data_IF_720840936807
#
_entry.id   IF_720840936807
#
_cell.length_a   1.000
_cell.length_b   1.000
_cell.length_c   1.000
_cell.angle_alpha   90.00
_cell.angle_beta   90.00
_cell.angle_gamma   90.00
#
_symmetry.space_group_name_H-M   'P 1'
#
loop_
_entity.id
_entity.type
_entity.pdbx_description
1 polymer ?
#
# COMPACT_ATOMS: atom_id res chain seq x y z
N UNK A 1 13.90 -11.96 12.08
CA UNK A 1 14.68 -13.03 11.81
C UNK A 1 15.40 -13.24 13.23
N UNK A 2 16.03 -12.68 13.86
CA UNK A 2 16.81 -13.01 15.12
C UNK A 2 15.69 -14.25 16.14
N UNK A 3 14.28 -13.48 16.30
CA UNK A 3 13.35 -14.52 17.51
C UNK A 3 13.15 -15.87 16.42
N UNK A 4 13.20 -15.65 15.45
CA UNK A 4 13.42 -17.38 14.50
C UNK A 4 14.45 -18.02 14.93
N UNK A 5 15.90 -17.71 15.11
CA UNK A 5 17.16 -18.10 14.88
C UNK A 5 17.06 -18.50 16.63
N UNK A 6 16.40 -18.43 17.75
CA UNK A 6 16.21 -18.73 19.10
C UNK A 6 14.85 -19.35 19.16
N UNK A 7 14.60 -20.23 17.86
CA UNK A 7 13.41 -21.30 17.86
C UNK A 7 11.78 -20.22 18.56
N UNK A 8 11.81 -19.41 18.68
CA UNK A 8 10.76 -18.60 19.33
C UNK A 8 9.72 -18.43 17.73
N UNK A 9 8.41 -19.18 17.98
CA UNK A 9 7.69 -18.29 17.43
C UNK A 9 7.32 -16.70 16.88
N UNK A 10 7.16 -15.85 16.09
CA UNK A 10 6.87 -14.39 15.91
C UNK A 10 5.43 -13.89 15.02
N UNK A 11 4.76 -13.58 15.35
CA UNK A 11 4.00 -12.51 15.03
C UNK A 11 4.54 -10.55 14.95
N UNK A 12 4.41 -10.49 13.39
CA UNK A 12 5.16 -9.34 13.26
C UNK A 12 3.82 -8.25 12.24
N UNK A 13 3.76 -7.08 12.61
CA UNK A 13 3.18 -6.13 12.06
C UNK A 13 3.25 -5.75 10.87
N UNK A 14 2.35 -5.26 9.95
CA UNK A 14 2.59 -4.50 8.63
C UNK A 14 3.39 -3.52 9.10
N UNK A 15 4.23 -3.14 8.17
CA UNK A 15 4.68 -3.78 6.89
C UNK A 15 6.22 -4.21 7.47
N UNK A 16 6.25 -5.63 6.80
CA UNK A 16 7.29 -7.19 7.04
C UNK A 16 8.74 -6.59 7.08
N UNK A 17 8.95 -6.07 5.74
CA UNK A 17 10.06 -5.92 5.40
C UNK A 17 10.14 -4.44 3.62
N UNK A 18 11.49 -3.98 4.01
CA UNK A 18 11.78 -3.19 3.50
C UNK A 18 11.90 -3.30 2.16
N UNK A 19 12.72 -4.52 2.31
CA UNK A 19 12.82 -4.97 0.73
C UNK A 19 12.29 -6.42 -0.13
N UNK A 20 12.51 -6.80 -1.10
CA UNK A 20 11.97 -7.87 -1.95
C UNK A 20 12.87 -9.05 -1.00
N UNK A 21 14.29 -8.68 -1.02
CA UNK A 21 15.50 -9.57 -0.74
C UNK A 21 15.12 -9.98 0.78
N UNK A 22 15.08 -8.72 1.70
CA UNK A 22 14.62 -9.30 3.07
C UNK A 22 13.37 -9.79 2.84
N UNK A 23 12.19 -10.04 2.37
CA UNK A 23 10.94 -10.65 2.49
C UNK A 23 11.51 -12.54 1.99
N UNK A 24 12.08 -12.35 0.81
CA UNK A 24 12.72 -13.98 0.31
C UNK A 24 13.54 -14.29 1.40
N UNK A 25 14.39 -13.61 2.16
CA UNK A 25 15.30 -14.20 3.28
C UNK A 25 14.43 -14.96 4.51
N UNK A 26 13.80 -13.87 5.12
CA UNK A 26 12.46 -14.28 6.20
C UNK A 26 11.96 -15.37 5.57
N UNK A 27 11.01 -15.82 4.24
CA UNK A 27 10.43 -16.69 4.32
C UNK A 27 11.78 -18.21 4.54
N UNK A 28 12.76 -17.85 3.49
CA UNK A 28 14.01 -19.02 3.73
C UNK A 28 14.05 -19.63 5.04
N UNK A 29 14.03 -18.42 6.18
CA UNK A 29 14.36 -18.56 7.77
C UNK A 29 13.26 -19.40 8.20
N UNK A 30 11.90 -18.61 8.09
CA UNK A 30 10.71 -19.21 8.25
C UNK A 30 10.53 -20.93 7.79
N UNK A 31 10.77 -21.13 6.60
CA UNK A 31 11.00 -22.77 6.40
C UNK A 31 11.77 -23.27 6.90
N UNK A 32 13.03 -23.09 7.43
CA UNK A 32 14.37 -23.67 7.83
C UNK A 32 13.93 -24.27 9.53
N UNK A 33 13.77 -22.79 10.38
CA UNK A 33 13.77 -22.74 11.66
C UNK A 33 12.16 -23.81 12.49
N UNK A 34 11.15 -23.46 11.21
CA UNK A 34 9.89 -24.36 11.50
C UNK A 34 9.35 -23.49 12.57
N UNK A 35 9.20 -22.46 13.44
CA UNK A 35 8.86 -21.93 14.34
C UNK A 35 7.38 -21.77 13.31
N UNK A 36 6.49 -21.39 14.68
CA UNK A 36 4.95 -20.89 14.58
C UNK A 36 5.17 -19.17 13.64
N UNK A 37 5.00 -18.67 12.63
CA UNK A 37 4.71 -17.26 12.06
C UNK A 37 3.80 -16.90 11.46
N UNK A 38 3.07 -15.34 11.48
CA UNK A 38 2.40 -14.80 11.26
C UNK A 38 2.64 -13.57 10.42
N UNK A 39 2.26 -12.66 9.88
CA UNK A 39 2.49 -11.40 9.79
C UNK A 39 0.57 -10.84 10.10
N UNK A 40 0.96 -10.03 10.70
CA UNK A 40 -0.58 -9.11 11.15
C UNK A 40 -0.90 -8.35 9.95
N UNK A 41 -1.87 -8.27 9.19
CA UNK A 41 -2.36 -7.76 8.61
C UNK A 41 -3.53 -7.63 8.43
N UNK A 42 -3.77 -6.40 8.68
CA UNK A 42 -5.28 -5.77 9.56
C UNK A 42 -6.36 -6.04 8.20
N UNK A 43 -7.70 -6.84 8.95
CA UNK A 43 -8.96 -7.14 7.89
C UNK A 43 -8.43 -8.37 6.92
N UNK A 44 -7.44 -8.93 6.63
CA UNK A 44 -7.64 -10.17 5.93
C UNK A 44 -7.84 -11.35 6.19
N UNK A 45 -8.40 -11.24 8.03
CA UNK A 45 -9.31 -12.01 8.82
C UNK A 45 -10.56 -11.75 8.79
N UNK A 46 -11.16 -10.65 8.30
CA UNK A 46 -12.11 -9.82 8.57
C UNK A 46 -13.68 -10.42 7.38
N UNK A 47 -14.52 -10.36 8.36
CA UNK A 47 -15.68 -11.07 6.70
C UNK A 47 -15.42 -10.34 5.31
N UNK A 48 -15.18 -8.88 5.25
CA UNK A 48 -15.26 -8.60 3.99
C UNK A 48 -14.65 -9.15 2.63
N UNK A 49 -13.41 -9.36 3.14
CA UNK A 49 -12.04 -10.27 1.88
C UNK A 49 -12.86 -11.87 1.70
N UNK A 50 -13.29 -12.01 2.66
CA UNK A 50 -13.93 -13.65 2.28
C UNK A 50 -15.43 -13.53 1.65
N UNK A 51 -16.42 -12.33 2.21
CA UNK A 51 -17.46 -11.75 1.27
C UNK A 51 -16.83 -12.01 -0.34
N UNK A 52 -15.89 -10.92 -0.61
CA UNK A 52 -15.42 -10.28 -1.60
C UNK A 52 -14.86 -12.06 -2.84
N UNK A 53 -14.15 -12.71 -1.91
CA UNK A 53 -14.18 -14.21 -2.58
C UNK A 53 -14.88 -14.95 -2.92
N UNK A 54 -16.10 -14.88 -2.47
CA UNK A 54 -17.66 -15.36 -1.97
C UNK A 54 -17.93 -14.53 -4.17
N UNK A 55 -18.45 -13.49 -3.85
CA UNK A 55 -18.61 -13.15 -4.98
C UNK A 55 -18.34 -13.50 -6.21
N UNK A 56 -16.43 -13.06 -5.91
CA UNK A 56 -15.80 -13.12 -7.35
C UNK A 56 -16.19 -14.53 -7.82
N UNK A 57 -15.66 -15.47 -6.87
CA UNK A 57 -15.52 -17.20 -7.50
C UNK A 57 -17.22 -17.76 -7.34
N UNK A 58 -17.84 -17.35 -7.20
CA UNK A 58 -19.90 -17.50 -7.28
C UNK A 58 -19.34 -17.03 -8.84
N UNK A 59 -18.88 -16.28 -9.61
CA UNK A 59 -19.09 -15.24 -10.59
C UNK A 59 -20.08 -14.60 -11.32
N UNK A 60 -20.35 -13.64 -9.85
CA UNK A 60 -21.48 -12.65 -9.82
C UNK A 60 -20.99 -11.50 -10.55
N UNK A 61 -19.66 -10.75 -10.94
CA UNK A 61 -19.34 -10.11 -11.78
C UNK A 61 -18.63 -10.53 -13.00
N UNK A 62 -19.14 -12.06 -13.59
CA UNK A 62 -17.80 -12.21 -14.43
C UNK A 62 -16.73 -12.18 -14.15
N UNK A 63 -15.83 -12.79 -15.47
CA UNK A 63 -14.47 -12.98 -15.17
C UNK A 63 -13.99 -11.33 -14.58
N UNK A 64 -12.73 -10.93 -14.18
CA UNK A 64 -11.96 -9.98 -13.99
C UNK A 64 -10.91 -9.55 -15.13
N UNK A 65 -10.77 -8.60 -15.53
CA UNK A 65 -9.79 -8.04 -16.44
C UNK A 65 -8.89 -7.37 -15.56
N UNK A 66 -9.49 -6.21 -15.25
CA UNK A 66 -9.21 -5.23 -14.74
C UNK A 66 -9.73 -4.77 -12.76
N UNK A 67 -8.40 -4.17 -12.25
CA UNK A 67 -8.68 -3.44 -10.89
C UNK A 67 -8.59 -2.09 -10.94
N UNK A 68 -9.19 -1.39 -9.99
CA UNK A 68 -7.97 -0.08 -9.34
C UNK A 68 -8.25 -0.01 -8.15
N UNK A 69 -7.56 0.28 -7.43
CA UNK A 69 -7.31 -0.13 -6.34
C UNK A 69 -6.70 1.86 -5.99
N UNK A 70 -7.23 2.34 -4.40
CA UNK A 70 -6.69 3.48 -4.65
C UNK A 70 -6.53 3.84 -3.10
N UNK A 71 -5.88 5.25 -2.43
CA UNK A 71 -5.92 5.70 -1.30
C UNK A 71 -5.70 6.56 -1.43
N UNK A 72 -6.58 7.86 -0.20
CA UNK A 72 -6.32 9.25 0.02
C UNK A 72 -4.91 9.46 0.61
N UNK A 73 -4.35 8.83 0.90
CA UNK A 73 -3.01 8.89 1.42
C UNK A 73 -1.81 9.63 0.69
N UNK A 74 -0.99 10.20 1.25
CA UNK A 74 0.49 10.33 0.53
C UNK A 74 1.62 10.21 1.10
N UNK A 75 2.41 9.14 1.68
CA UNK A 75 3.42 9.07 2.53
C UNK A 75 5.04 9.75 1.73
N UNK A 76 4.74 10.71 0.75
CA UNK A 76 6.09 11.01 0.16
C UNK A 76 5.90 12.38 0.19
N UNK A 77 7.13 13.35 -0.73
CA UNK A 77 7.46 14.43 -0.26
C UNK A 77 8.14 15.07 -1.39
N UNK A 78 8.60 16.41 -1.37
CA UNK A 78 9.11 17.18 -2.38
C UNK A 78 10.25 18.13 -1.38
N UNK A 79 11.59 18.39 -2.11
CA UNK A 79 12.14 19.41 -1.72
C UNK A 79 13.46 18.96 -0.85
N UNK A 80 14.44 19.30 -0.04
CA UNK A 80 15.17 18.63 0.67
C UNK A 80 15.35 18.70 2.10
N UNK A 81 15.82 17.52 2.28
CA UNK A 81 16.01 17.20 4.17
C UNK A 81 16.07 18.62 4.65
N UNK A 82 14.98 18.84 5.86
CA UNK A 82 15.26 19.61 6.59
C UNK A 82 15.77 19.67 7.50
N UNK A 83 16.54 20.99 8.17
CA UNK A 83 17.71 21.25 8.99
C UNK A 83 17.98 20.22 10.15
N UNK A 84 18.76 19.85 10.63
CA UNK A 84 19.44 18.78 12.03
C UNK A 84 18.15 19.80 13.09
N UNK A 85 17.88 18.78 13.92
CA UNK A 85 17.36 18.80 15.37
C UNK A 85 17.85 18.33 16.11
N UNK A 86 18.10 19.01 17.47
CA UNK A 86 18.15 18.12 19.10
C UNK A 86 17.48 16.50 18.76
N UNK A 87 17.86 15.54 19.31
CA UNK A 87 17.10 14.10 19.61
C UNK A 87 16.07 14.64 20.14
N UNK A 88 14.76 14.21 20.49
CA UNK A 88 14.03 14.56 21.49
C UNK A 88 14.49 13.48 22.95
N UNK A 89 13.99 14.00 23.65
CA UNK A 89 14.49 13.36 25.23
C UNK A 89 14.12 11.99 25.84
N UNK A 90 14.60 10.92 25.61
CA UNK A 90 14.24 9.20 25.89
C UNK A 90 14.06 8.93 24.13
N UNK A 91 14.33 9.55 23.35
CA UNK A 91 14.60 8.79 21.81
C UNK A 91 16.07 8.63 21.60
N UNK A 92 16.04 6.47 21.98
CA UNK A 92 17.07 6.36 21.67
C UNK A 92 17.52 6.08 19.84
N UNK A 93 18.05 7.23 19.21
CA UNK A 93 18.19 8.23 17.74
C UNK A 93 18.81 6.53 17.14
N UNK A 94 20.20 5.99 17.54
CA UNK A 94 20.78 4.98 16.76
C UNK A 94 20.47 3.51 17.00
N UNK A 95 18.88 3.50 17.96
CA UNK A 95 18.44 2.06 17.41
C UNK A 95 17.50 2.10 17.00
N UNK A 96 16.89 3.51 16.93
CA UNK A 96 15.83 4.36 15.92
C UNK A 96 16.23 3.84 14.40
N UNK A 97 17.34 4.48 14.14
CA UNK A 97 18.03 4.36 12.63
C UNK A 97 18.29 2.77 12.43
N UNK A 98 18.81 1.83 13.39
CA UNK A 98 19.24 0.66 13.17
C UNK A 98 20.02 0.07 11.97
N UNK A 99 19.97 -0.27 11.16
CA UNK A 99 20.42 -0.78 9.65
C UNK A 99 20.27 0.14 8.73
N UNK A 100 19.43 1.04 9.09
CA UNK A 100 19.23 2.34 8.05
C UNK A 100 20.22 3.24 7.98
N UNK A 101 21.00 3.91 7.22
CA UNK A 101 22.18 4.85 7.17
C UNK A 101 22.25 5.83 8.00
N UNK A 102 23.71 6.10 8.90
CA UNK A 102 23.67 6.87 9.96
C UNK A 102 23.25 8.45 9.34
N UNK A 103 22.37 9.50 10.39
CA UNK A 103 21.93 10.74 9.75
C UNK A 103 21.84 11.35 10.66
N UNK A 104 21.66 12.87 10.72
CA UNK A 104 21.17 13.49 11.69
C UNK A 104 19.23 13.41 11.80
N UNK A 105 19.08 13.78 12.98
CA UNK A 105 17.93 13.38 13.41
C UNK A 105 16.98 14.89 12.85
N UNK A 106 15.86 14.65 12.14
CA UNK A 106 14.99 16.04 12.41
C UNK A 106 13.43 15.71 11.99
N UNK A 107 12.33 16.68 12.52
CA UNK A 107 11.43 16.88 12.95
C UNK A 107 10.40 15.73 12.09
N UNK A 108 10.93 15.90 10.82
CA UNK A 108 10.05 14.86 9.52
C UNK A 108 10.49 13.38 9.64
N UNK A 109 10.71 12.52 10.61
CA UNK A 109 10.51 11.10 10.63
C UNK A 109 9.99 10.55 11.63
N UNK A 110 10.18 10.71 12.97
CA UNK A 110 8.98 10.22 14.08
C UNK A 110 8.23 11.30 13.99
N UNK A 111 6.84 10.70 14.27
CA UNK A 111 6.34 9.43 14.25
C UNK A 111 5.66 8.10 13.48
N UNK A 112 5.52 8.86 11.52
CA UNK A 112 5.02 8.64 11.05
C UNK A 112 5.47 8.85 9.41
N UNK A 113 6.32 9.97 9.39
CA UNK A 113 6.84 10.77 8.01
C UNK A 113 8.05 10.16 7.54
N UNK A 114 8.37 8.97 8.53
CA UNK A 114 9.61 8.05 7.93
C UNK A 114 9.37 7.14 6.71
N UNK A 115 7.52 7.35 6.38
CA UNK A 115 7.00 6.35 5.56
C UNK A 115 7.41 6.87 4.04
N UNK A 116 8.03 8.21 4.08
CA UNK A 116 8.36 8.64 2.95
C UNK A 116 9.97 9.08 2.25
N UNK A 117 10.31 8.15 2.90
CA UNK A 117 11.67 8.30 2.91
C UNK A 117 12.65 6.90 2.65
N UNK A 118 13.35 7.30 1.71
CA UNK A 118 13.84 5.73 0.93
C UNK A 118 14.50 4.93 1.41
N UNK A 119 15.10 5.27 2.87
CA UNK A 119 15.98 4.35 3.68
C UNK A 119 15.04 3.92 4.64
N UNK A 120 13.91 4.25 5.05
CA UNK A 120 12.95 3.72 6.25
C UNK A 120 12.10 3.20 5.61
N UNK A 121 11.18 3.72 4.67
CA UNK A 121 9.64 3.38 4.73
C UNK A 121 9.48 2.65 3.09
N UNK A 122 8.59 2.74 2.43
CA UNK A 122 8.42 2.97 1.14
C UNK A 122 7.09 3.02 0.08
N UNK A 123 6.76 4.54 0.88
CA UNK A 123 5.87 5.29 0.41
C UNK A 123 4.65 5.06 0.67
N UNK A 124 3.68 5.54 0.02
CA UNK A 124 2.04 5.42 0.46
C UNK A 124 1.43 3.60 -0.29
N UNK A 125 2.19 2.96 -1.19
CA UNK A 125 2.18 1.94 -1.64
C UNK A 125 2.16 0.84 -0.29
N UNK A 126 3.24 1.09 0.05
CA UNK A 126 4.48 -0.04 1.10
C UNK A 126 3.14 0.18 2.31
N UNK A 127 3.10 1.23 2.46
CA UNK A 127 2.26 1.91 3.94
C UNK A 127 0.58 1.08 4.03
N UNK A 128 -0.19 1.39 2.47
CA UNK A 128 -1.33 1.19 2.44
C UNK A 128 -1.77 0.10 1.63
N UNK A 129 -0.85 -0.44 0.65
CA UNK A 129 -1.08 -1.64 -0.41
C UNK A 129 -1.22 -2.85 0.27
N UNK A 130 -0.66 -2.73 0.67
CA UNK A 130 -0.67 -4.22 1.64
C UNK A 130 -2.18 -4.76 2.33
N UNK A 131 -2.68 -3.16 2.29
CA UNK A 131 -3.93 -3.58 3.22
C UNK A 131 -5.39 -3.70 1.86
N UNK A 132 -5.00 -2.79 1.25
CA UNK A 132 -5.52 -2.78 -0.21
C UNK A 132 -5.70 -3.36 -1.07
N UNK A 133 -4.79 -3.77 -1.35
CA UNK A 133 -4.49 -5.21 -2.11
C UNK A 133 -4.79 -6.30 -1.97
N UNK A 134 -4.86 -6.86 -0.70
CA UNK A 134 -4.90 -7.50 -0.34
C UNK A 134 -6.01 -8.83 -0.87
N UNK A 135 -7.44 -8.12 -0.64
CA UNK A 135 -8.45 -8.45 -1.53
C UNK A 135 -8.36 -8.68 -2.94
N UNK A 136 -7.36 -8.20 -3.64
CA UNK A 136 -7.29 -8.39 -4.98
C UNK A 136 -6.47 -9.36 -5.17
N UNK A 137 -4.87 -9.59 -4.78
CA UNK A 137 -4.31 -10.53 -4.25
C UNK A 137 -5.38 -12.07 -3.78
N UNK A 138 -5.83 -12.10 -3.40
CA UNK A 138 -6.80 -13.08 -2.17
C UNK A 138 -8.29 -13.78 -3.59
N UNK A 139 -8.71 -12.67 -3.78
CA UNK A 139 -10.07 -13.38 -4.56
C UNK A 139 -9.58 -13.21 -6.33
N UNK A 140 -8.58 -12.66 -6.68
CA UNK A 140 -8.27 -12.88 -7.81
C UNK A 140 -6.88 -14.05 -7.98
N UNK A 141 -6.73 -14.69 -6.83
CA UNK A 141 -5.42 -15.51 -7.16
C UNK A 141 -4.51 -15.12 -7.82
N UNK A 142 -3.38 -13.98 -7.36
CA UNK A 142 -2.34 -13.99 -8.29
C UNK A 142 -1.54 -14.02 -7.12
N UNK A 143 -0.16 -14.10 -8.18
CA UNK A 143 1.39 -14.32 -7.57
C UNK A 143 1.71 -13.30 -7.91
N UNK A 144 2.66 -13.37 -9.12
CA UNK A 144 3.90 -12.42 -9.68
C UNK A 144 3.43 -11.90 -10.69
N UNK A 145 3.60 -10.29 -10.85
CA UNK A 145 3.11 -9.73 -12.22
C UNK A 145 4.41 -10.25 -12.70
N UNK A 146 4.18 -10.09 -14.33
CA UNK A 146 5.05 -10.16 -15.65
C UNK A 146 5.32 -9.01 -15.96
N UNK A 147 4.57 -8.27 -15.51
CA UNK A 147 5.31 -6.49 -16.21
C UNK A 147 4.45 -5.75 -15.01
N UNK A 148 5.12 -4.30 -14.58
CA UNK A 148 5.53 -3.22 -14.08
C UNK A 148 5.64 -2.42 -14.41
N UNK A 149 5.00 -1.47 -14.14
CA UNK A 149 4.64 0.21 -14.70
C UNK A 149 4.54 1.46 -14.28
N UNK A 150 5.60 2.07 -14.28
CA UNK A 150 5.08 3.57 -13.15
C UNK A 150 4.55 4.49 -14.34
N UNK A 151 3.08 4.48 -14.76
CA UNK A 151 2.16 4.82 -15.86
C UNK A 151 2.65 6.98 -15.42
N UNK A 152 2.20 7.01 -14.12
CA UNK A 152 2.21 8.80 -13.53
C UNK A 152 3.43 8.42 -11.75
N UNK A 153 4.15 9.78 -11.93
CA UNK A 153 4.67 9.84 -10.88
C UNK A 153 4.37 11.12 -10.36
N UNK A 154 3.90 11.77 -9.40
CA UNK A 154 3.97 13.37 -8.69
C UNK A 154 5.01 13.51 -7.57
N UNK A 155 5.56 14.68 -7.80
CA UNK A 155 6.73 14.77 -7.05
C UNK A 155 7.69 13.85 -6.18
N UNK A 156 7.99 13.54 -5.27
CA UNK A 156 9.00 12.51 -4.23
C UNK A 156 10.88 13.84 -4.68
N UNK A 157 11.58 13.21 -4.42
CA UNK A 157 13.36 13.91 -4.49
C UNK A 157 14.15 12.76 -4.69
N UNK A 158 15.15 13.02 -4.33
CA UNK A 158 16.44 11.76 -4.52
C UNK A 158 16.27 10.87 -2.92
N UNK A 159 15.51 11.54 -2.02
CA UNK A 159 15.75 10.58 -0.63
C UNK A 159 13.98 10.45 -0.11
N UNK A 160 13.11 10.89 -1.38
CA UNK A 160 11.63 11.04 -0.93
C UNK A 160 11.03 10.37 -1.49
N UNK A 161 10.20 9.23 -1.36
CA UNK A 161 8.57 9.21 -1.87
C UNK A 161 7.80 9.88 -3.23
N UNK A 162 7.57 9.61 -4.16
CA UNK A 162 6.44 10.46 -4.70
C UNK A 162 5.41 10.50 -3.57
N UNK A 163 4.96 12.39 -4.22
CA UNK A 163 3.08 12.86 -3.45
C UNK A 163 2.17 11.63 -3.76
N UNK A 164 2.44 10.96 -4.77
CA UNK A 164 1.50 10.17 -6.00
C UNK A 164 2.06 10.16 -7.03
N UNK A 165 1.08 8.61 -7.25
CA UNK A 165 2.21 7.65 -8.32
C UNK A 165 0.51 6.74 -8.86
N UNK A 166 0.75 6.62 -10.05
CA UNK A 166 -0.12 5.77 -10.96
C UNK A 166 0.66 4.43 -11.25
N UNK A 167 0.55 3.24 -10.55
CA UNK A 167 0.85 2.35 -11.25
C UNK A 167 0.20 1.32 -11.75
N UNK A 168 0.73 0.45 -12.85
CA UNK A 168 0.10 -0.80 -13.23
C UNK A 168 0.89 -2.37 -13.10
N UNK A 169 0.34 -3.25 -12.74
CA UNK A 169 0.58 -4.74 -12.70
C UNK A 169 -0.04 -5.02 -13.71
N UNK A 170 0.91 -6.14 -14.77
CA UNK A 170 0.10 -7.49 -15.80
C UNK A 170 0.36 -8.49 -14.91
N UNK A 171 -0.61 -9.19 -14.60
CA UNK A 171 -0.44 -10.71 -14.37
C UNK A 171 -1.51 -11.37 -15.30
N UNK A 172 -0.71 -12.24 -15.28
CA UNK A 172 -0.13 -13.22 -16.70
C UNK A 172 -2.02 -14.13 -16.48
N UNK A 173 -2.96 -15.27 -17.48
CA UNK A 173 -3.68 -16.06 -16.88
C UNK A 173 -3.18 -16.87 -15.45
N UNK A 174 -4.40 -17.20 -14.74
CA UNK A 174 -3.74 -18.27 -13.88
C UNK A 174 -5.02 -19.16 -13.02
N UNK A 175 -5.11 -20.43 -12.75
CA UNK A 175 -6.05 -21.11 -11.85
C UNK A 175 -7.36 -20.79 -12.52
N UNK A 176 -7.77 -20.48 -13.69
CA UNK A 176 -9.08 -20.93 -14.68
C UNK A 176 -9.45 -19.20 -14.79
N UNK A 177 -8.68 -17.94 -13.95
CA UNK A 177 -9.12 -17.20 -14.63
C UNK A 177 -7.93 -16.22 -15.99
N UNK A 178 -8.35 -15.32 -16.34
CA UNK A 178 -7.86 -14.47 -17.29
C UNK A 178 -6.73 -13.68 -16.93
N UNK A 179 -6.03 -13.19 -17.94
CA UNK A 179 -4.75 -12.33 -17.37
C UNK A 179 -5.59 -11.09 -17.50
N UNK A 180 -4.84 -10.40 -16.05
CA UNK A 180 -5.89 -9.07 -15.29
C UNK A 180 -5.06 -7.86 -15.13
N UNK A 181 -5.34 -6.85 -15.63
CA UNK A 181 -4.18 -5.62 -15.38
C UNK A 181 -4.84 -4.72 -13.59
N UNK A 182 -4.14 -5.00 -13.15
CA UNK A 182 -3.97 -4.29 -11.25
C UNK A 182 -3.40 -2.91 -11.55
N UNK A 183 -4.49 -2.14 -11.10
CA UNK A 183 -4.07 -0.48 -11.19
C UNK A 183 -4.10 -0.31 -10.07
N UNK A 184 -2.88 0.51 -9.25
CA UNK A 184 -2.98 1.62 -8.12
C UNK A 184 -2.61 2.79 -8.16
N UNK A 185 -3.17 4.08 -7.44
CA UNK A 185 -3.43 4.87 -7.39
C UNK A 185 -3.23 5.63 -5.74
N UNK A 186 -2.37 6.39 -5.83
CA UNK A 186 -2.08 6.99 -4.76
C UNK A 186 -1.60 8.51 -4.15
N UNK A 187 -2.03 9.00 -3.59
CA UNK A 187 -1.68 10.49 -3.03
C UNK A 187 -2.51 11.54 -3.54
N UNK A 188 -1.71 12.29 -4.30
CA UNK A 188 -1.98 14.22 -4.45
C UNK A 188 -1.29 14.57 -6.03
N UNK A 189 -2.08 15.22 -6.45
CA UNK A 189 -1.66 15.84 -7.87
C UNK A 189 -1.58 17.18 -7.50
N UNK A 190 -0.59 17.78 -8.32
CA UNK A 190 -0.71 19.50 -8.44
C UNK A 190 0.09 19.81 -6.80
N UNK A 191 0.76 19.23 -6.09
CA UNK A 191 1.14 19.87 -5.20
C UNK A 191 2.41 20.69 -5.05
N UNK A 192 2.22 21.60 -4.28
CA UNK A 192 3.53 23.06 -5.05
C UNK A 192 4.90 22.89 -4.11
N UNK A 193 5.57 23.61 -4.34
CA UNK A 193 6.75 23.78 -3.58
C UNK A 193 6.91 24.36 -2.31
N UNK A 194 5.78 25.42 -1.92
CA UNK A 194 5.36 26.13 -0.78
C UNK A 194 5.07 25.46 0.58
N UNK A 195 6.69 25.47 1.15
CA UNK A 195 6.71 24.61 2.35
C UNK A 195 5.29 24.66 3.77
N UNK A 196 4.42 25.45 3.53
CA UNK A 196 3.55 25.37 4.94
C UNK A 196 2.69 23.90 4.52
N UNK A 197 2.67 23.52 3.33
CA UNK A 197 1.77 22.62 2.97
C UNK A 197 2.20 21.28 3.62
N UNK A 198 3.49 21.29 3.36
CA UNK A 198 4.25 19.94 4.64
C UNK A 198 3.70 19.60 6.01
N UNK A 199 2.47 19.86 7.02
CA UNK A 199 2.30 19.67 7.81
C UNK A 199 2.33 17.90 8.07
N UNK A 200 3.06 17.30 8.88
CA UNK A 200 3.59 15.91 8.95
C UNK A 200 1.86 14.97 9.16
N UNK A 201 0.73 14.85 8.09
CA UNK A 201 -0.28 14.12 8.23
C UNK A 201 -0.33 13.19 7.28
N UNK A 202 -1.19 11.68 7.75
CA UNK A 202 -1.05 10.83 7.02
C UNK A 202 -1.76 10.95 5.45
N UNK A 203 -2.45 12.24 5.15
CA UNK A 203 -2.98 12.79 4.34
C UNK A 203 -2.12 13.52 3.27
N UNK A 204 -0.40 13.37 3.77
CA UNK A 204 0.50 14.04 3.20
C UNK A 204 0.00 15.67 2.90
N UNK A 205 0.90 16.20 1.52
CA UNK A 205 0.83 17.80 1.77
C UNK A 205 -0.69 18.37 0.91
N UNK A 206 -1.44 19.20 0.78
CA UNK A 206 -2.07 19.68 0.13
C UNK A 206 -2.08 19.54 -1.49
N UNK A 207 -3.06 18.41 -2.08
CA UNK A 207 -3.36 18.81 -3.58
C UNK A 207 -4.93 17.91 -3.97
N UNK A 208 -4.56 17.62 -5.24
CA UNK A 208 -6.28 17.12 -5.46
C UNK A 208 -6.13 15.77 -5.41
N UNK A 209 -6.53 14.83 -4.76
CA UNK A 209 -6.21 13.45 -4.38
C UNK A 209 -6.46 13.00 -5.71
N UNK A 210 -5.27 11.87 -6.18
CA UNK A 210 -5.25 11.34 -7.25
C UNK A 210 -6.06 9.73 -7.49
N UNK A 211 -7.23 9.75 -7.95
CA UNK A 211 -8.35 8.97 -7.61
C UNK A 211 -8.47 8.45 -9.00
N UNK A 212 -8.43 6.65 -9.57
CA UNK A 212 -9.23 6.55 -10.54
C UNK A 212 -10.37 7.28 -11.55
N UNK A 213 -10.07 7.79 -12.41
CA UNK A 213 -11.30 8.02 -13.50
C UNK A 213 -12.43 7.51 -13.30
N UNK A 214 -12.62 6.26 -12.92
CA UNK A 214 -13.46 4.98 -12.63
C UNK A 214 -14.34 5.36 -11.90
N UNK A 215 -13.79 5.60 -10.31
CA UNK A 215 -14.25 6.16 -9.47
C UNK A 215 -15.45 7.46 -9.13
N UNK A 216 -14.84 8.50 -9.80
CA UNK A 216 -15.45 9.32 -10.42
C UNK A 216 -16.62 9.04 -11.25
N UNK A 217 -16.66 8.64 -12.55
CA UNK A 217 -17.65 8.59 -13.13
C UNK A 217 -18.54 7.15 -12.26
N UNK A 218 -18.33 6.80 -11.26
CA UNK A 218 -19.41 5.56 -10.77
C UNK A 218 -19.77 6.71 -9.54
N UNK A 219 -19.27 7.60 -8.54
CA UNK A 219 -19.68 8.63 -7.66
C UNK A 219 -20.85 9.85 -8.26
N UNK A 220 -20.56 10.02 -9.31
CA UNK A 220 -21.57 10.70 -10.39
C UNK A 220 -23.12 9.97 -10.61
N UNK A 221 -22.75 8.07 -11.40
CA UNK A 221 -23.83 7.72 -12.05
C UNK A 221 -24.43 6.93 -10.75
N UNK A 222 -23.97 6.76 -9.96
CA UNK A 222 -24.63 6.45 -8.03
C UNK A 222 -23.98 6.96 -6.99
N UNK A 223 -24.86 8.62 -7.05
CA UNK A 223 -24.62 9.62 -5.63
C UNK A 223 -24.84 8.95 -4.35
N UNK A 224 -25.49 7.75 -4.29
CA UNK A 224 -26.16 7.16 -2.82
C UNK A 224 -25.07 6.50 -2.49
N UNK A 225 -24.27 5.95 -3.37
CA UNK A 225 -23.31 4.59 -2.92
C UNK A 225 -21.86 5.44 -2.90
N UNK A 226 -21.64 5.13 -1.50
CA UNK A 226 -20.32 5.43 -0.73
C UNK A 226 -19.18 4.36 -1.07
N UNK A 227 -18.48 5.62 -1.27
CA UNK A 227 -16.77 5.33 -1.66
C UNK A 227 -16.15 5.89 -0.50
N UNK A 228 -15.27 5.07 -0.32
CA UNK A 228 -14.19 5.32 1.10
C UNK A 228 -12.89 5.92 0.39
N UNK A 229 -12.09 6.37 1.50
CA UNK A 229 -10.82 7.41 0.88
C UNK A 229 -9.76 6.57 0.24
N UNK A 230 -9.94 5.43 0.35
CA UNK A 230 -9.25 4.12 0.38
C UNK A 230 -10.47 2.45 -0.34
N UNK A 231 -10.01 1.88 -1.32
CA UNK A 231 -10.74 0.94 -1.59
C UNK A 231 -10.51 0.50 -3.26
N UNK A 232 -11.16 -0.60 -3.77
CA UNK A 232 -10.97 -1.09 -4.79
C UNK A 232 -11.85 -1.33 -5.66
N UNK A 233 -12.00 -0.98 -6.96
CA UNK A 233 -13.06 -1.81 -7.72
C UNK A 233 -12.70 -3.14 -8.71
N UNK A 234 -13.43 -3.70 -9.24
CA UNK A 234 -13.35 -4.96 -9.99
C UNK A 234 -14.06 -5.03 -10.95
N UNK A 235 -13.38 -4.83 -12.52
CA UNK A 235 -14.34 -4.78 -13.58
C UNK A 235 -14.24 -6.06 -14.09
N UNK A 236 -15.49 -6.66 -13.73
CA UNK A 236 -15.66 -7.89 -14.89
C UNK A 236 -16.88 -7.63 -16.24
N UNK A 237 -16.73 -8.49 -16.31
CA UNK A 237 -17.64 -9.28 -17.65
C UNK A 237 -19.20 -8.66 -17.69
N UNK A 238 -19.67 -8.95 -16.31
CA UNK A 238 -20.90 -8.86 -15.99
C UNK A 238 -21.69 -7.81 -15.33
N UNK A 239 -20.17 -6.94 -14.93
CA UNK A 239 -20.15 -5.93 -13.77
C UNK A 239 -19.45 -4.98 -13.09
N UNK A 240 -19.49 -4.34 -12.14
CA UNK A 240 -18.34 -3.55 -11.33
C UNK A 240 -18.77 -4.30 -9.88
N UNK A 241 -17.47 -4.81 -9.10
CA UNK A 241 -17.98 -4.63 -7.71
C UNK A 241 -16.91 -3.74 -7.40
N UNK A 242 -16.97 -2.98 -5.79
CA UNK A 242 -16.00 -2.17 -4.94
C UNK A 242 -16.27 -2.84 -3.83
N UNK A 243 -15.13 -2.93 -3.34
CA UNK A 243 -15.04 -3.25 -1.74
C UNK A 243 -13.84 -2.02 -1.00
N UNK A 244 -14.57 -1.47 -0.13
CA UNK A 244 -13.30 -0.32 0.81
C UNK A 244 -12.10 -1.02 1.22
N UNK A 245 -11.02 -0.12 2.05
CA UNK A 245 -10.20 -1.25 2.63
C UNK A 245 -10.78 -2.20 3.78
N UNK A 246 -10.37 -3.13 3.50
CA UNK A 246 -10.84 -4.69 4.23
C UNK A 246 -12.40 -5.04 4.17
N UNK A 247 -12.40 -5.09 3.34
CA UNK A 247 -14.09 -4.89 2.48
C UNK A 247 -15.58 -4.89 3.53
N UNK A 248 -15.38 -4.35 4.34
CA UNK A 248 -16.32 -3.77 5.46
C UNK A 248 -16.99 -2.55 4.61
N UNK A 249 -17.47 -2.61 3.50
CA UNK A 249 -18.15 -1.82 2.73
C UNK A 249 -18.29 -2.28 1.30
N UNK A 250 -19.27 -3.04 0.57
CA UNK A 250 -18.97 -3.51 -0.67
C UNK A 250 -20.50 -3.33 -1.03
N UNK A 251 -19.91 -2.89 -2.78
CA UNK A 251 -21.46 -2.88 -3.92
C UNK A 251 -20.95 -3.74 -5.17
N UNK A 252 -21.98 -4.04 -5.73
CA UNK A 252 -22.45 -4.46 -7.05
C UNK A 252 -23.16 -4.19 -7.91
#
# INVERSE_FOLDING_TARGET
>A
MMAMQLGKGVYCEKPLTHTIAEARKLAEMARTTKVATQMGNQGHCEEGYRRLCEYVWSGAVGRITETHSWTGRSNGGIGPRPASAPVPAGLNWDAWLGPAPARDYHADLHPHQWHGWHDFGNGSLGNMGCHVLDGVYWALKLEHPVRIEAEQVFGGSDQRYPTGTRLRWDFPARAGQPAVKVYWYDGRIGVGDTGDDNKATPKGPKGKSNLPPLVQELKQKFPEEKFDDSGTIYVGEKGILYTSTYGNHMHI
#
